data_IF_894260628815
#
_entry.id   IF_894260628815
#
_cell.length_a   1.000
_cell.length_b   1.000
_cell.length_c   1.000
_cell.angle_alpha   90.00
_cell.angle_beta   90.00
_cell.angle_gamma   90.00
#
_symmetry.space_group_name_H-M   'P 1'
#
loop_
_entity.id
_entity.type
_entity.pdbx_description
1 polymer ?
#
# COMPACT_ATOMS: atom_id res chain seq x y z
N UNK A 1 -3.61 -21.26 -40.23
CA UNK A 1 -3.38 -19.75 -40.87
C UNK A 1 -2.82 -19.10 -40.48
N UNK A 2 -1.27 -18.37 -41.15
CA UNK A 2 -0.69 -17.27 -40.81
C UNK A 2 -1.35 -15.86 -41.14
N UNK A 3 -1.12 -15.25 -40.51
CA UNK A 3 -0.96 -13.80 -40.44
C UNK A 3 -0.03 -13.02 -39.85
N UNK A 4 1.56 -13.40 -40.52
CA UNK A 4 2.54 -12.36 -39.95
C UNK A 4 1.87 -10.62 -40.11
N UNK A 5 1.80 -9.70 -39.12
CA UNK A 5 1.96 -8.03 -39.52
C UNK A 5 3.32 -7.89 -38.69
N UNK A 6 4.10 -7.34 -39.84
CA UNK A 6 5.75 -6.78 -39.28
C UNK A 6 4.90 -5.03 -40.04
N UNK A 7 5.48 -4.22 -39.06
CA UNK A 7 6.04 -2.89 -39.57
C UNK A 7 6.90 -2.08 -38.48
N UNK A 8 7.72 -1.96 -39.44
CA UNK A 8 8.90 -1.07 -38.70
C UNK A 8 8.25 0.70 -38.65
N UNK A 9 9.40 1.29 -37.67
CA UNK A 9 9.69 2.84 -38.11
C UNK A 9 10.49 3.40 -36.64
N UNK A 10 11.09 3.35 -37.09
CA UNK A 10 12.30 4.58 -36.50
C UNK A 10 12.26 5.81 -36.35
N UNK A 11 12.36 7.00 -35.40
CA UNK A 11 12.24 7.91 -35.12
C UNK A 11 13.65 8.47 -33.85
N UNK A 12 14.71 8.41 -34.56
CA UNK A 12 15.80 9.33 -33.75
C UNK A 12 15.46 10.91 -33.56
N UNK A 13 15.34 11.24 -32.39
CA UNK A 13 15.30 13.04 -32.20
C UNK A 13 16.24 12.99 -31.06
N UNK A 14 17.31 13.48 -31.33
CA UNK A 14 18.37 14.06 -29.95
C UNK A 14 18.16 15.30 -30.58
N UNK A 15 18.29 16.44 -29.26
CA UNK A 15 17.95 17.67 -28.77
C UNK A 15 19.08 17.81 -27.40
N UNK A 16 20.45 18.38 -28.19
CA UNK A 16 21.37 19.16 -27.43
C UNK A 16 21.36 20.20 -26.80
N UNK A 17 20.68 20.98 -25.89
CA UNK A 17 20.98 21.99 -25.47
C UNK A 17 21.37 22.39 -24.17
N UNK A 18 23.14 23.02 -24.60
CA UNK A 18 24.21 23.64 -24.32
C UNK A 18 23.74 25.37 -23.57
N UNK A 19 24.11 25.77 -22.11
CA UNK A 19 23.98 27.05 -22.05
C UNK A 19 24.72 27.22 -20.89
N UNK A 20 25.76 27.47 -21.46
CA UNK A 20 27.42 27.93 -20.25
C UNK A 20 26.53 29.42 -20.42
N UNK A 21 26.50 30.24 -18.97
CA UNK A 21 26.54 31.61 -18.61
C UNK A 21 27.58 31.25 -16.96
N UNK A 22 28.75 31.96 -17.10
CA UNK A 22 29.70 32.72 -16.04
C UNK A 22 29.00 34.28 -16.74
N UNK A 23 29.41 34.60 -15.58
CA UNK A 23 29.47 35.86 -15.11
C UNK A 23 29.13 36.73 -13.74
N UNK A 24 30.34 37.16 -12.75
CA UNK A 24 31.08 37.92 -12.39
C UNK A 24 30.82 38.79 -12.05
N UNK A 25 31.64 39.00 -10.55
CA UNK A 25 32.27 40.61 -10.16
C UNK A 25 31.94 40.72 -8.81
N UNK A 26 33.04 41.15 -8.18
CA UNK A 26 32.33 41.10 -6.30
C UNK A 26 33.20 42.92 -6.34
N UNK A 27 32.05 43.03 -5.03
CA UNK A 27 32.19 44.51 -4.37
C UNK A 27 31.04 44.50 -3.25
N UNK A 28 31.10 45.89 -2.01
CA UNK A 28 32.53 45.92 -1.55
C UNK A 28 31.62 45.49 0.27
N UNK A 29 32.67 45.02 0.90
CA UNK A 29 32.04 45.00 2.61
C UNK A 29 31.10 45.93 3.35
N UNK A 30 30.24 45.98 3.51
CA UNK A 30 29.81 46.36 4.76
C UNK A 30 29.45 45.51 6.09
N UNK A 31 29.88 46.14 7.59
CA UNK A 31 30.37 45.77 8.52
C UNK A 31 28.77 45.49 8.96
N UNK A 32 28.97 44.32 10.02
CA UNK A 32 27.95 43.54 10.99
C UNK A 32 27.71 44.89 11.63
N UNK A 33 26.13 43.88 12.51
CA UNK A 33 26.72 43.24 13.78
C UNK A 33 25.86 42.43 14.06
N UNK A 34 26.14 41.35 15.37
CA UNK A 34 25.44 40.69 15.78
C UNK A 34 23.87 40.39 16.47
N UNK A 35 23.40 39.37 15.73
CA UNK A 35 21.91 39.01 16.53
C UNK A 35 21.74 37.47 16.50
N UNK A 36 22.12 36.80 17.97
CA UNK A 36 21.67 35.55 18.36
C UNK A 36 21.34 34.67 17.24
N UNK A 37 21.83 33.87 16.48
CA UNK A 37 21.45 32.70 15.75
C UNK A 37 20.91 31.27 16.81
N UNK A 38 19.36 31.13 17.35
CA UNK A 38 19.03 30.13 17.70
C UNK A 38 19.44 28.78 17.05
N UNK A 39 19.81 27.87 17.63
CA UNK A 39 19.79 26.34 17.17
C UNK A 39 18.50 26.14 16.39
N UNK A 40 18.59 25.74 15.15
CA UNK A 40 17.55 25.43 14.83
C UNK A 40 17.22 23.86 14.93
N UNK A 41 16.47 23.25 15.43
CA UNK A 41 15.83 21.97 16.09
C UNK A 41 16.61 20.93 14.61
N UNK A 42 17.77 20.52 13.93
CA UNK A 42 18.08 19.54 12.99
C UNK A 42 16.92 18.57 13.32
N UNK A 43 15.97 18.20 12.85
CA UNK A 43 15.24 16.68 13.24
C UNK A 43 15.76 16.01 12.42
N UNK A 44 17.03 15.52 12.64
CA UNK A 44 17.09 14.26 12.19
C UNK A 44 16.45 13.39 11.93
N UNK A 45 15.65 12.59 11.16
CA UNK A 45 15.00 11.47 11.06
C UNK A 45 16.01 10.53 10.96
N UNK A 46 16.43 9.39 12.10
CA UNK A 46 17.73 8.96 12.05
C UNK A 46 16.51 7.45 11.23
N UNK A 47 16.63 7.33 9.72
CA UNK A 47 16.46 6.31 8.91
C UNK A 47 16.32 5.13 10.11
N UNK A 48 15.97 4.30 10.43
CA UNK A 48 16.50 3.18 11.43
C UNK A 48 17.79 2.19 10.36
N UNK A 49 18.79 2.39 10.80
CA UNK A 49 19.44 1.21 10.21
C UNK A 49 19.60 -0.25 10.28
N UNK A 50 18.24 -0.91 11.30
CA UNK A 50 18.15 -1.82 11.04
C UNK A 50 17.37 -2.45 10.27
N UNK A 51 17.94 -3.71 8.86
CA UNK A 51 17.38 -3.87 7.83
C UNK A 51 16.48 -4.54 8.28
N UNK A 52 15.77 -5.43 9.66
CA UNK A 52 15.08 -5.79 9.87
C UNK A 52 13.44 -5.04 10.23
N UNK A 53 13.84 -3.93 10.56
CA UNK A 53 12.81 -3.17 10.94
C UNK A 53 12.61 -2.29 9.20
N UNK A 54 13.31 -2.18 8.33
CA UNK A 54 13.01 -1.73 7.13
C UNK A 54 12.20 -2.65 6.67
N UNK A 55 12.24 -3.99 6.50
CA UNK A 55 11.74 -5.19 6.13
C UNK A 55 10.51 -5.37 6.37
N UNK A 56 9.72 -5.23 8.16
CA UNK A 56 9.13 -5.12 8.55
C UNK A 56 7.98 -3.73 8.19
N UNK A 57 8.54 -2.78 7.77
CA UNK A 57 7.72 -1.51 7.01
C UNK A 57 7.53 -1.90 6.03
N UNK A 58 8.32 -2.46 5.03
CA UNK A 58 8.17 -3.12 3.53
C UNK A 58 6.80 -3.87 3.37
N UNK A 59 6.71 -4.98 4.56
CA UNK A 59 5.51 -5.95 4.80
C UNK A 59 4.15 -5.53 5.13
N UNK A 60 4.42 -4.33 6.17
CA UNK A 60 3.21 -3.33 6.48
C UNK A 60 2.77 -2.44 5.30
N UNK A 61 3.32 -2.28 4.44
CA UNK A 61 2.83 -1.84 3.26
C UNK A 61 2.55 -2.32 2.20
N UNK A 62 2.94 -3.70 2.41
CA UNK A 62 2.23 -4.28 1.26
C UNK A 62 0.62 -4.51 1.70
N UNK A 63 0.44 -5.20 3.39
CA UNK A 63 -0.64 -5.26 3.70
C UNK A 63 -1.75 -4.08 3.98
N UNK A 64 -0.96 -2.93 4.82
CA UNK A 64 -2.30 -1.16 4.27
C UNK A 64 -2.01 -1.32 2.63
N UNK A 65 -1.47 -1.71 1.84
CA UNK A 65 -1.77 -1.50 -0.04
C UNK A 65 -2.84 -2.32 -0.08
N UNK A 66 -2.63 -3.70 0.21
CA UNK A 66 -4.03 -4.61 -0.15
C UNK A 66 -5.12 -4.26 0.24
N UNK A 67 -5.50 -4.08 1.49
CA UNK A 67 -6.75 -3.54 1.91
C UNK A 67 -7.48 -1.93 1.53
N UNK A 68 -6.40 -1.16 1.23
CA UNK A 68 -6.54 -0.04 0.15
C UNK A 68 -7.14 -0.36 -0.78
N UNK A 69 -6.68 -1.67 -1.96
CA UNK A 69 -7.10 -2.11 -2.86
C UNK A 69 -7.85 -2.61 -3.28
N UNK A 70 -8.29 -3.41 -1.91
CA UNK A 70 -9.63 -4.35 -1.44
C UNK A 70 -10.47 -3.78 -1.45
N UNK A 71 -10.94 -2.11 -0.45
CA UNK A 71 -11.63 -1.29 -0.57
C UNK A 71 -12.24 -0.55 -1.68
N UNK A 72 -11.46 -0.03 -2.33
CA UNK A 72 -11.67 0.58 -3.76
C UNK A 72 -12.82 -0.78 -4.70
N UNK A 73 -11.83 -1.88 -4.42
CA UNK A 73 -12.67 -3.16 -4.91
C UNK A 73 -13.86 -3.30 -5.24
N UNK A 74 -14.39 -3.65 -3.65
CA UNK A 74 -15.41 -3.72 -3.20
C UNK A 74 -16.68 -2.41 -2.99
N UNK A 75 -16.00 -1.59 -2.88
CA UNK A 75 -16.74 0.10 -3.59
C UNK A 75 -17.46 -0.15 -4.79
N UNK A 76 -16.73 -0.74 -5.93
CA UNK A 76 -17.07 -0.61 -7.42
C UNK A 76 -17.58 -2.47 -7.77
N UNK A 77 -17.36 -3.35 -7.09
CA UNK A 77 -17.56 -4.84 -7.22
C UNK A 77 -16.84 -5.21 -8.22
N UNK A 78 -15.36 -4.26 -8.50
CA UNK A 78 -15.09 -4.74 -9.44
C UNK A 78 -13.50 -4.61 -8.83
N UNK A 79 -12.29 -5.49 -9.63
CA UNK A 79 -11.03 -5.33 -8.84
C UNK A 79 -10.61 -4.30 -10.13
N UNK A 80 -11.15 -3.97 -11.36
CA UNK A 80 -10.56 -3.28 -11.97
C UNK A 80 -10.12 -1.96 -11.59
N UNK A 81 -8.31 -1.71 -12.19
CA UNK A 81 -7.76 -0.72 -11.92
C UNK A 81 -7.81 -0.25 -10.49
N UNK A 82 -7.52 -1.43 -9.48
CA UNK A 82 -7.37 -1.15 -8.01
C UNK A 82 -5.63 -1.66 -7.96
N UNK A 83 -5.10 -2.24 -9.11
CA UNK A 83 -3.52 -2.86 -9.01
C UNK A 83 -3.37 -4.30 -7.28
N UNK A 84 -4.47 -4.87 -7.42
CA UNK A 84 -4.18 -5.32 -6.13
C UNK A 84 -3.40 -6.62 -6.26
N UNK A 85 -3.18 -6.95 -7.33
CA UNK A 85 -1.89 -7.85 -7.50
C UNK A 85 -0.50 -7.44 -7.21
N UNK A 86 -0.48 -5.95 -7.20
CA UNK A 86 0.81 -5.32 -7.03
C UNK A 86 1.18 -5.85 -5.47
N UNK A 87 -0.33 -6.24 -4.63
CA UNK A 87 -0.13 -6.21 -2.92
C UNK A 87 -0.79 -7.38 -2.21
N UNK A 88 -1.39 -8.54 -3.14
CA UNK A 88 -1.80 -9.75 -2.67
C UNK A 88 -1.53 -10.70 -3.83
N UNK A 89 -0.93 -12.06 -3.58
CA UNK A 89 -1.14 -13.31 -4.21
C UNK A 89 -1.67 -14.71 -3.87
N UNK A 90 -2.06 -15.36 -4.50
CA UNK A 90 -1.85 -17.01 -3.79
C UNK A 90 -3.38 -16.77 -3.25
N UNK A 91 -3.63 -17.27 -1.93
CA UNK A 91 -5.21 -17.37 -1.58
C UNK A 91 -5.67 -15.99 -0.84
N UNK A 92 -4.97 -14.96 -0.49
CA UNK A 92 -5.11 -13.77 -0.43
C UNK A 92 -6.14 -13.10 -1.61
N UNK A 93 -5.67 -13.28 -2.50
CA UNK A 93 -5.99 -12.57 -3.77
C UNK A 93 -7.24 -13.44 -4.48
N UNK A 94 -6.89 -15.44 -4.61
CA UNK A 94 -8.63 -15.71 -4.42
C UNK A 94 -9.70 -15.04 -3.39
N UNK A 95 -9.30 -15.04 -2.51
CA UNK A 95 -10.24 -14.41 -1.83
C UNK A 95 -10.87 -13.55 -1.71
N UNK A 96 -10.03 -12.33 -1.90
CA UNK A 96 -10.58 -11.26 -2.24
C UNK A 96 -11.19 -11.04 -3.48
N UNK A 97 -10.86 -11.31 -4.82
CA UNK A 97 -11.58 -12.08 -5.64
C UNK A 97 -12.90 -12.43 -5.68
N UNK A 98 -13.02 -13.49 -4.93
CA UNK A 98 -14.26 -14.42 -4.59
C UNK A 98 -15.21 -13.20 -3.78
N UNK A 99 -15.29 -12.62 -2.61
CA UNK A 99 -15.31 -11.85 -2.13
C UNK A 99 -15.89 -10.42 -3.06
N UNK A 100 -15.29 -9.99 -4.37
CA UNK A 100 -15.68 -8.93 -5.43
C UNK A 100 -16.95 -9.87 -5.82
N UNK A 101 -16.96 -10.69 -6.41
CA UNK A 101 -17.58 -11.49 -7.13
C UNK A 101 -19.35 -12.00 -6.59
N UNK A 102 -18.99 -12.23 -4.94
CA UNK A 102 -20.24 -12.24 -3.83
C UNK A 102 -20.47 -11.01 -3.96
N UNK A 103 -20.29 -10.08 -3.94
CA UNK A 103 -20.71 -8.89 -3.69
C UNK A 103 -21.48 -8.57 -5.09
N UNK A 104 -20.76 -8.58 -6.36
CA UNK A 104 -21.51 -8.28 -7.76
C UNK A 104 -22.68 -9.13 -7.75
N UNK A 105 -22.96 -10.27 -7.51
CA UNK A 105 -24.13 -10.93 -7.69
C UNK A 105 -25.10 -10.89 -6.77
N UNK A 106 -24.75 -10.57 -5.44
CA UNK A 106 -25.60 -10.17 -4.54
C UNK A 106 -26.42 -8.27 -4.53
N UNK A 107 -25.42 -7.54 -5.71
CA UNK A 107 -26.10 -6.38 -6.03
C UNK A 107 -25.64 -5.56 -4.82
N UNK A 108 -24.83 -5.75 -3.84
CA UNK A 108 -23.95 -5.38 -2.47
C UNK A 108 -22.74 -4.11 -3.08
N UNK A 109 -22.33 -3.00 -2.24
CA UNK A 109 -21.06 -2.35 -2.14
C UNK A 109 -20.55 -1.98 -0.90
N UNK A 110 -19.63 -1.87 -0.20
CA UNK A 110 -19.48 -1.40 0.83
C UNK A 110 -18.23 -0.26 0.85
N UNK A 111 -18.69 0.79 1.57
CA UNK A 111 -17.96 2.20 1.61
C UNK A 111 -17.29 2.29 2.39
N UNK A 112 -16.59 3.72 3.18
CA UNK A 112 -15.88 4.15 3.94
C UNK A 112 -14.27 3.51 4.22
N UNK A 113 -14.10 3.36 5.55
CA UNK A 113 -12.44 3.34 6.15
C UNK A 113 -12.58 2.25 6.78
N UNK A 114 -11.83 1.05 7.02
CA UNK A 114 -11.53 0.21 7.93
C UNK A 114 -10.65 0.76 8.77
N UNK A 115 -10.51 0.63 9.74
CA UNK A 115 -9.55 1.19 10.98
C UNK A 115 -8.43 -0.12 10.52
N UNK A 116 -6.80 0.40 11.00
CA UNK A 116 -5.95 -0.95 11.13
C UNK A 116 -5.15 -0.43 12.09
N UNK A 117 -4.66 -1.37 12.92
CA UNK A 117 -3.53 -1.03 13.78
C UNK A 117 -2.39 -2.39 13.42
N UNK A 118 -1.75 -2.87 12.43
CA UNK A 118 -1.54 -3.79 11.87
C UNK A 118 0.26 -4.06 12.27
N UNK A 119 1.02 -4.91 12.97
CA UNK A 119 2.36 -5.56 13.05
C UNK A 119 2.66 -6.49 12.90
N UNK A 120 4.11 -5.95 12.10
CA UNK A 120 4.70 -7.43 11.97
C UNK A 120 6.15 -7.80 12.64
N UNK A 121 5.87 -9.06 12.41
CA UNK A 121 7.65 -9.97 12.10
C UNK A 121 7.52 -10.31 10.97
N UNK A 122 9.10 -10.14 10.63
CA UNK A 122 9.87 -10.65 9.42
C UNK A 122 10.94 -12.03 10.12
N UNK A 123 10.87 -13.08 9.09
CA UNK A 123 11.69 -14.00 8.90
C UNK A 123 12.41 -13.76 7.86
N UNK A 124 13.91 -12.94 7.74
CA UNK A 124 14.64 -12.84 6.91
C UNK A 124 15.30 -14.34 6.49
N UNK A 125 15.60 -15.40 7.48
CA UNK A 125 16.34 -16.19 6.80
C UNK A 125 15.46 -17.31 6.30
N UNK A 126 14.15 -17.49 6.27
CA UNK A 126 13.17 -18.72 5.53
C UNK A 126 13.69 -17.78 3.88
N UNK A 127 13.59 -18.84 3.18
CA UNK A 127 13.11 -18.94 1.80
C UNK A 127 11.99 -19.35 0.81
N UNK A 128 11.23 -18.32 0.45
CA UNK A 128 11.46 -16.93 0.12
C UNK A 128 11.50 -15.99 1.68
N UNK A 129 11.78 -14.84 2.21
CA UNK A 129 11.74 -14.26 3.25
C UNK A 129 9.90 -14.09 3.58
N UNK A 130 9.73 -13.99 4.78
CA UNK A 130 8.35 -14.39 5.40
C UNK A 130 8.11 -13.15 6.10
N UNK A 131 6.69 -12.64 5.68
CA UNK A 131 6.12 -11.93 7.08
C UNK A 131 5.03 -12.34 7.85
N UNK A 132 4.74 -12.65 9.16
CA UNK A 132 3.65 -12.47 9.74
C UNK A 132 2.94 -11.45 10.04
N UNK A 133 1.54 -11.28 9.53
CA UNK A 133 1.24 -10.06 10.61
C UNK A 133 -0.15 -10.46 11.21
N UNK A 134 -0.44 -9.49 12.57
CA UNK A 134 -1.38 -9.53 13.37
C UNK A 134 -1.67 -7.75 13.00
N UNK A 135 -3.40 -7.63 13.05
CA UNK A 135 -4.06 -6.51 13.09
C UNK A 135 -5.32 -6.55 13.83
N UNK A 136 -5.39 -5.40 14.30
CA UNK A 136 -6.88 -5.33 14.47
C UNK A 136 -7.57 -4.24 13.59
N UNK A 137 -8.53 -4.99 13.10
CA UNK A 137 -9.66 -4.53 11.97
C UNK A 137 -10.76 -3.80 12.86
N UNK A 138 -11.12 -2.37 12.49
CA UNK A 138 -12.21 -1.67 13.01
C UNK A 138 -13.41 -1.27 11.32
N UNK A 139 -14.45 -1.65 12.01
CA UNK A 139 -15.31 -1.46 10.68
C UNK A 139 -16.47 -0.34 11.44
N UNK A 140 -16.26 0.25 12.51
CA UNK A 140 -17.13 1.99 13.01
C UNK A 140 -17.21 2.58 11.67
N UNK A 141 -16.51 2.67 10.80
CA UNK A 141 -16.72 3.60 9.57
C UNK A 141 -16.77 2.89 8.26
N UNK A 142 -17.19 1.32 8.44
CA UNK A 142 -17.44 0.67 7.44
C UNK A 142 -19.09 0.20 7.49
N UNK A 143 -19.51 0.32 5.88
CA UNK A 143 -20.67 0.41 5.49
C UNK A 143 -21.23 -0.61 4.61
N UNK A 144 -22.09 -1.60 4.68
CA UNK A 144 -22.62 -2.50 3.13
C UNK A 144 -24.06 -1.67 2.83
N UNK A 145 -23.73 -1.55 1.49
CA UNK A 145 -25.26 -0.81 1.22
C UNK A 145 -25.73 -1.64 -0.14
N UNK A 146 -27.28 -2.11 -0.05
CA UNK A 146 -27.59 -2.65 -1.77
C UNK A 146 -28.66 -1.77 -2.40
N UNK A 147 -28.91 -1.63 -3.45
CA UNK A 147 -29.62 -0.20 -3.94
C UNK A 147 -29.52 1.03 -3.25
N UNK A 148 -28.25 1.56 -2.87
CA UNK A 148 -28.19 2.33 -1.79
C UNK A 148 -28.61 2.56 -0.64
N UNK A 149 -29.40 1.58 0.15
CA UNK A 149 -29.89 1.45 1.20
C UNK A 149 -28.59 0.67 2.34
N UNK A 150 -28.51 1.17 3.38
CA UNK A 150 -27.40 0.43 4.58
C UNK A 150 -28.25 -1.12 4.83
N UNK A 151 -26.87 -1.62 4.62
CA UNK A 151 -27.87 -3.28 5.21
C UNK A 151 -26.80 -3.69 6.76
N UNK A 152 -27.76 -3.72 7.69
CA UNK A 152 -27.49 -3.74 8.78
C UNK A 152 -26.20 -5.11 9.01
N UNK A 153 -25.18 -4.46 9.82
CA UNK A 153 -24.15 -5.81 10.11
C UNK A 153 -24.93 -7.24 11.29
N UNK A 154 -24.28 -8.08 10.87
CA UNK A 154 -24.94 -9.39 11.42
C UNK A 154 -24.78 -8.57 13.19
N UNK A 155 -25.70 -9.21 13.86
CA UNK A 155 -26.14 -8.85 15.57
C UNK A 155 -24.99 -8.95 16.48
N UNK A 156 -24.11 -10.37 16.29
CA UNK A 156 -23.25 -10.67 16.85
C UNK A 156 -22.15 -10.12 16.15
N UNK A 157 -21.54 -9.87 14.89
CA UNK A 157 -20.48 -9.48 14.88
C UNK A 157 -20.08 -8.29 15.54
N UNK A 158 -18.25 -8.54 15.92
CA UNK A 158 -17.74 -7.64 17.09
C UNK A 158 -17.74 -6.11 15.81
N UNK A 159 -17.68 -5.06 16.12
CA UNK A 159 -17.09 -3.75 15.49
C UNK A 159 -15.82 -3.92 15.62
N UNK A 160 -15.15 -4.72 15.96
CA UNK A 160 -13.98 -5.03 16.14
C UNK A 160 -13.16 -6.23 15.91
N UNK A 161 -11.80 -6.78 15.31
CA UNK A 161 -11.83 -7.80 15.42
C UNK A 161 -10.25 -8.30 14.32
N UNK A 162 -9.96 -9.13 15.37
CA UNK A 162 -8.10 -9.66 14.94
C UNK A 162 -7.95 -10.67 13.84
N UNK A 163 -8.03 -9.74 12.93
CA UNK A 163 -6.84 -10.23 11.62
C UNK A 163 -5.11 -10.78 11.71
N UNK A 164 -4.76 -11.96 11.16
CA UNK A 164 -3.84 -12.64 11.07
C UNK A 164 -3.54 -12.25 9.55
N UNK A 165 -2.11 -12.89 8.82
CA UNK A 165 -1.70 -12.84 7.54
C UNK A 165 -0.45 -12.78 7.44
N UNK A 166 0.07 -13.60 6.39
CA UNK A 166 1.17 -13.96 6.25
C UNK A 166 1.75 -13.17 4.68
N UNK A 167 2.67 -12.57 4.73
CA UNK A 167 2.96 -12.38 3.56
C UNK A 167 4.73 -12.91 3.00
N UNK A 168 5.16 -12.65 1.81
CA UNK A 168 6.11 -13.32 1.35
C UNK A 168 7.00 -12.25 0.43
N UNK A 169 8.58 -12.02 0.49
CA UNK A 169 9.23 -11.44 -0.33
C UNK A 169 9.56 -12.01 -1.46
N UNK A 170 8.71 -11.52 -2.64
CA UNK A 170 9.35 -11.91 -4.06
C UNK A 170 10.34 -11.48 -4.68
N UNK A 171 11.08 -12.26 -5.76
CA UNK A 171 12.28 -11.68 -6.52
C UNK A 171 12.43 -10.58 -6.99
N UNK A 172 11.05 -10.14 -7.27
CA UNK A 172 10.88 -8.60 -7.35
C UNK A 172 11.44 -7.59 -6.77
N UNK A 173 12.13 -7.88 -5.24
CA UNK A 173 12.09 -7.18 -4.25
C UNK A 173 10.46 -7.11 -3.32
N UNK A 174 9.49 -6.66 -3.69
CA UNK A 174 8.08 -6.26 -2.94
C UNK A 174 7.85 -8.10 -2.15
N UNK A 175 7.10 -7.25 -1.18
CA UNK A 175 6.46 -8.34 -0.37
C UNK A 175 4.97 -7.96 -0.88
N UNK A 176 4.51 -9.18 -0.94
CA UNK A 176 2.59 -9.61 -1.70
C UNK A 176 2.57 -10.31 -0.48
N UNK A 177 1.02 -10.47 0.55
CA UNK A 177 0.09 -10.75 1.51
C UNK A 177 -0.42 -11.67 0.20
N UNK A 178 0.23 -13.15 0.76
CA UNK A 178 -0.10 -14.59 0.76
C UNK A 178 -1.12 -15.43 0.92
N UNK A 179 -2.03 -15.08 2.44
CA UNK A 179 -2.98 -15.47 2.87
C UNK A 179 -3.12 -14.17 4.28
N UNK A 180 -4.20 -14.87 4.01
CA UNK A 180 -5.00 -13.64 5.36
C UNK A 180 -6.22 -14.69 6.41
N UNK A 181 -6.56 -14.20 7.19
CA UNK A 181 -7.83 -14.59 7.78
C UNK A 181 -8.15 -13.82 8.87
N UNK A 182 -9.53 -13.37 8.71
CA UNK A 182 -10.31 -12.45 9.59
C UNK A 182 -11.40 -13.29 10.43
N UNK A 183 -10.86 -12.78 11.91
CA UNK A 183 -10.86 -14.44 13.39
C UNK A 183 -12.29 -13.16 13.72
N UNK A 184 -13.59 -13.20 12.90
CA UNK A 184 -14.82 -12.65 13.59
C UNK A 184 -15.15 -12.40 14.63
N UNK A 185 -14.68 -13.49 15.87
CA UNK A 185 -14.80 -14.25 17.12
C UNK A 185 -14.17 -13.79 18.22
N UNK A 186 -12.43 -13.27 17.59
CA UNK A 186 -11.83 -12.43 18.36
C UNK A 186 -12.13 -10.92 18.35
N UNK A 187 -12.47 -10.62 19.15
CA UNK A 187 -12.02 -9.01 19.56
C UNK A 187 -11.23 -8.81 19.91
N UNK A 188 -10.77 -7.15 19.59
CA UNK A 188 -9.59 -7.08 19.86
C UNK A 188 -9.07 -5.55 20.08
#
# INVERSE_FOLDING_TARGET
MHRKWLVEAAGAVVLTVLLAGCGGEPGPKETAPDANGAPSPSVSASASSDPKAAEEQAALAAYQGMWRAHAVAVQKASEKGTRIEDYASGEALATIRQDIRAMREAGTRANGKLGHEPKAKVDLKSSPPTATITDCLDLKDWETTRDGKPLPLPSEQPMRYRTTAQAEQWDDGRWRVIQYTQHGEQTC
#
